data_IF_022794005349
#
_entry.id   IF_022794005349
#
_cell.length_a   1.000
_cell.length_b   1.000
_cell.length_c   1.000
_cell.angle_alpha   90.00
_cell.angle_beta   90.00
_cell.angle_gamma   90.00
#
_symmetry.space_group_name_H-M   'P 1'
#
loop_
_entity.id
_entity.type
_entity.pdbx_description
1 polymer ?
#
# COMPACT_ATOMS: atom_id res chain seq x y z
N UNK A 1 7.97 7.52 6.15
CA UNK A 1 7.31 6.15 6.05
C UNK A 1 6.86 6.05 5.12
N UNK A 2 6.33 4.12 4.46
CA UNK A 2 5.56 4.02 3.25
C UNK A 2 4.22 3.67 4.34
N UNK A 3 3.72 4.42 2.48
CA UNK A 3 2.15 3.88 2.67
C UNK A 3 1.44 3.34 1.98
N UNK A 4 0.34 2.55 1.79
CA UNK A 4 -0.21 1.73 0.58
C UNK A 4 -1.03 2.99 0.25
N UNK A 5 -1.09 3.26 -0.89
CA UNK A 5 -2.07 4.21 -1.80
C UNK A 5 -2.97 2.86 -2.63
N UNK A 6 -4.53 2.97 -2.03
CA UNK A 6 -5.49 2.27 -2.74
C UNK A 6 -6.26 2.74 -3.68
N UNK A 7 -5.84 2.64 -5.36
CA UNK A 7 -6.58 3.70 -6.09
C UNK A 7 -6.17 5.07 -5.95
N UNK A 8 -7.05 6.37 -5.33
CA UNK A 8 -6.37 7.27 -5.47
C UNK A 8 -6.62 8.11 -3.92
N UNK A 9 -6.70 6.72 -2.81
CA UNK A 9 -7.11 6.68 -1.11
C UNK A 9 -5.61 6.34 -1.06
N UNK A 10 -4.93 7.25 -0.05
CA UNK A 10 -3.21 6.93 0.91
C UNK A 10 -4.26 6.17 2.10
N UNK A 11 -4.28 4.65 2.83
CA UNK A 11 -4.42 4.44 3.78
C UNK A 11 -3.37 4.96 5.08
N UNK A 12 -3.77 4.96 6.33
CA UNK A 12 -3.43 5.85 7.62
C UNK A 12 -2.08 5.32 8.19
N UNK A 13 -2.30 3.84 7.69
CA UNK A 13 -1.22 2.72 8.28
C UNK A 13 -0.01 2.78 7.98
N UNK A 14 1.45 3.30 9.06
CA UNK A 14 2.70 3.74 8.46
C UNK A 14 3.43 1.95 8.26
N UNK A 15 4.23 2.39 7.42
CA UNK A 15 5.15 1.17 7.27
C UNK A 15 6.77 1.87 7.49
N UNK A 16 7.47 0.97 8.19
CA UNK A 16 8.96 1.57 8.18
C UNK A 16 9.89 0.74 7.25
N UNK A 17 9.44 -0.19 6.59
CA UNK A 17 9.97 -0.86 5.59
C UNK A 17 9.66 -0.86 4.00
N UNK A 18 9.73 -0.50 3.42
CA UNK A 18 9.25 -0.62 1.79
C UNK A 18 8.82 -2.23 1.38
N UNK A 19 9.61 -3.01 2.44
CA UNK A 19 9.57 -4.20 1.49
C UNK A 19 7.62 -4.71 2.31
N UNK A 20 7.74 -4.08 3.66
CA UNK A 20 6.36 -4.39 4.49
C UNK A 20 5.57 -3.69 3.83
N UNK A 21 5.55 -2.90 3.00
CA UNK A 21 4.52 -2.27 2.32
C UNK A 21 4.03 -2.60 1.01
N UNK A 22 4.92 -3.12 0.48
CA UNK A 22 5.07 -3.88 -0.71
C UNK A 22 3.64 -4.99 -0.56
N UNK A 23 4.59 -5.88 0.26
CA UNK A 23 3.77 -7.07 0.78
C UNK A 23 2.19 -6.98 1.05
N UNK A 24 2.11 -5.78 1.37
CA UNK A 24 0.72 -5.50 2.08
C UNK A 24 -0.38 -4.80 0.92
N UNK A 25 0.14 -4.14 -0.06
CA UNK A 25 0.18 -4.04 -1.41
C UNK A 25 -0.40 -4.98 -2.05
N UNK A 26 0.69 -5.61 -2.06
CA UNK A 26 0.35 -7.42 -3.06
C UNK A 26 -0.81 -8.47 -2.76
N UNK A 27 -1.25 -7.93 -0.85
CA UNK A 27 -1.76 -8.89 -0.22
C UNK A 27 -3.35 -8.72 -0.84
N UNK A 28 -4.00 -7.13 -1.09
CA UNK A 28 -4.73 -6.01 -1.06
C UNK A 28 -5.34 -6.57 -2.52
N UNK A 29 -4.21 -6.61 -3.51
CA UNK A 29 -4.66 -6.61 -4.93
C UNK A 29 -4.91 -8.34 -5.27
N UNK A 30 -4.55 -9.45 -4.32
CA UNK A 30 -4.76 -10.45 -4.21
C UNK A 30 -6.38 -10.65 -3.58
N UNK A 31 -6.44 -10.13 -2.90
CA UNK A 31 -7.95 -10.07 -1.83
C UNK A 31 -9.26 -9.35 -3.03
N UNK A 32 -9.08 -8.23 -3.23
CA UNK A 32 -10.15 -7.37 -3.98
C UNK A 32 -9.82 -7.01 -5.28
N UNK A 33 -10.73 -7.04 -5.92
CA UNK A 33 -10.90 -7.34 -7.24
C UNK A 33 -10.99 -5.75 -7.87
N UNK A 34 -10.32 -5.56 -9.15
CA UNK A 34 -10.23 -4.28 -9.91
C UNK A 34 -9.62 -3.31 -8.58
N UNK A 35 -8.48 -3.26 -7.94
CA UNK A 35 -7.91 -2.38 -7.24
C UNK A 35 -6.90 -2.25 -7.64
N UNK A 36 -6.04 -1.19 -7.39
CA UNK A 36 -4.46 -0.62 -7.76
C UNK A 36 -4.01 -0.36 -6.25
N UNK A 37 -2.64 -0.81 -6.30
CA UNK A 37 -2.55 -0.32 -4.96
C UNK A 37 -0.28 -0.53 -5.50
N UNK A 38 -0.11 0.49 -4.57
CA UNK A 38 1.28 1.08 -4.61
C UNK A 38 1.55 1.54 -3.37
N UNK A 39 2.86 1.05 -3.11
CA UNK A 39 3.51 2.14 -2.46
C UNK A 39 3.89 3.45 -2.00
N UNK A 40 3.95 4.47 -1.43
CA UNK A 40 4.54 5.46 -1.57
C UNK A 40 4.98 6.23 -0.24
N UNK A 41 6.22 6.76 -0.43
CA UNK A 41 7.08 7.47 0.31
C UNK A 41 6.46 8.83 1.06
N UNK A 42 5.94 8.79 2.40
CA UNK A 42 5.45 10.43 2.76
C UNK A 42 6.56 10.68 3.42
N UNK A 43 7.13 11.51 3.68
CA UNK A 43 8.19 12.31 4.51
C UNK A 43 7.18 12.68 5.76
#
# INVERSE_FOLDING_TARGET
MWYVKLNDTILPTPYQYFSDCLAECQRLQQTMIAVCTEPVLIK
#
